data_IF_066285766284
#
_entry.id   IF_066285766284
#
_cell.length_a   1.000
_cell.length_b   1.000
_cell.length_c   1.000
_cell.angle_alpha   90.00
_cell.angle_beta   90.00
_cell.angle_gamma   90.00
#
_symmetry.space_group_name_H-M   'P 1'
#
loop_
_entity.id
_entity.type
_entity.pdbx_description
1 polymer ?
#
# COMPACT_ATOMS: atom_id res chain seq x y z
N UNK A 1 -6.33 -5.57 -29.25
CA UNK A 1 -4.82 -5.20 -28.54
C UNK A 1 -5.40 -5.03 -27.15
N UNK A 2 -5.09 -5.43 -25.98
CA UNK A 2 -5.05 -4.93 -24.34
C UNK A 2 -4.42 -3.85 -24.31
N UNK A 3 -4.90 -2.52 -25.10
CA UNK A 3 -4.14 -1.32 -24.55
C UNK A 3 -4.61 -0.71 -22.91
N UNK A 4 -3.94 -1.19 -22.19
CA UNK A 4 -3.80 -0.22 -20.89
C UNK A 4 -3.43 1.11 -20.43
N UNK A 5 -3.95 1.96 -20.72
CA UNK A 5 -3.12 3.51 -19.86
C UNK A 5 -2.99 3.60 -18.72
N UNK A 6 -2.05 3.90 -18.09
CA UNK A 6 -2.36 4.45 -17.03
C UNK A 6 -3.32 5.54 -16.71
N UNK A 7 -3.81 5.65 -15.88
CA UNK A 7 -4.39 6.19 -15.60
C UNK A 7 -3.93 7.75 -14.85
N UNK A 8 -4.41 9.00 -15.10
CA UNK A 8 -4.13 9.91 -14.45
C UNK A 8 -3.46 10.09 -13.45
N UNK A 9 -2.61 10.88 -12.93
CA UNK A 9 -1.91 11.08 -11.29
C UNK A 9 -3.68 11.28 -10.57
N UNK A 10 -4.01 10.71 -9.54
CA UNK A 10 -4.40 11.22 -8.55
C UNK A 10 -4.70 12.69 -7.76
N UNK A 11 -5.01 13.11 -7.52
CA UNK A 11 -4.74 14.28 -6.77
C UNK A 11 -4.19 14.42 -5.36
N UNK A 12 -3.96 15.79 -5.23
CA UNK A 12 -2.76 15.38 -4.25
C UNK A 12 -3.07 16.36 -2.69
N UNK A 13 -2.74 16.43 -1.83
CA UNK A 13 -3.28 17.57 -1.06
C UNK A 13 -1.92 17.32 0.27
N UNK A 14 -1.93 18.50 0.87
CA UNK A 14 -0.72 18.57 1.46
C UNK A 14 1.23 18.75 1.42
N UNK A 15 1.02 16.99 0.45
CA UNK A 15 2.10 16.67 0.51
C UNK A 15 2.65 16.00 -1.52
N UNK A 16 3.84 16.21 -1.56
CA UNK A 16 4.04 16.09 -2.71
C UNK A 16 5.50 15.83 -3.16
N UNK A 17 6.12 15.22 -4.27
CA UNK A 17 7.41 15.15 -4.59
C UNK A 17 8.08 15.97 -4.75
N UNK A 18 7.46 17.21 -5.43
CA UNK A 18 7.98 18.26 -5.92
C UNK A 18 8.15 19.39 -4.85
N UNK A 19 7.63 19.17 -3.70
CA UNK A 19 7.80 20.05 -2.41
C UNK A 19 8.00 19.38 -1.24
N UNK A 20 8.64 18.19 -1.33
CA UNK A 20 9.34 16.94 -0.42
C UNK A 20 10.80 17.73 0.34
N UNK A 21 10.27 17.85 1.44
CA UNK A 21 12.07 18.12 2.36
C UNK A 21 12.51 17.24 2.15
N UNK A 22 13.87 17.30 2.05
CA UNK A 22 14.88 16.64 1.71
C UNK A 22 14.86 15.75 3.53
N UNK A 23 15.31 14.49 3.51
CA UNK A 23 15.45 13.73 4.93
C UNK A 23 16.60 14.30 5.84
N UNK A 24 17.79 14.96 4.83
CA UNK A 24 18.64 15.53 5.96
C UNK A 24 17.98 17.24 7.18
N UNK A 25 17.23 17.50 6.43
CA UNK A 25 16.35 18.87 7.11
C UNK A 25 14.93 18.32 7.85
N UNK A 26 14.30 17.13 7.68
CA UNK A 26 13.20 16.98 8.00
C UNK A 26 13.12 17.04 9.65
N UNK A 27 12.03 17.51 10.44
CA UNK A 27 12.03 17.63 11.43
C UNK A 27 10.98 17.37 11.86
N UNK A 28 11.27 16.81 13.13
CA UNK A 28 9.42 15.93 14.47
C UNK A 28 8.57 15.77 14.20
N UNK A 29 8.40 17.59 14.44
CA UNK A 29 7.17 17.59 14.07
C UNK A 29 6.14 18.12 12.84
N UNK A 30 7.13 18.12 11.45
CA UNK A 30 7.04 17.82 10.67
C UNK A 30 6.23 16.15 9.88
N UNK A 31 7.24 15.25 10.80
CA UNK A 31 6.83 13.48 10.93
C UNK A 31 5.80 13.61 11.39
N UNK A 32 5.56 14.18 12.45
CA UNK A 32 4.28 13.57 13.61
C UNK A 32 3.02 14.80 12.41
N UNK A 33 2.80 16.20 12.22
CA UNK A 33 1.48 16.87 11.40
C UNK A 33 1.59 15.52 10.23
N UNK A 34 2.80 14.79 9.25
CA UNK A 34 2.56 14.07 8.17
C UNK A 34 1.83 12.66 8.77
N UNK A 35 1.92 11.96 9.89
CA UNK A 35 0.84 11.13 10.77
C UNK A 35 -0.39 11.47 10.87
N UNK A 36 -0.11 12.59 11.23
CA UNK A 36 -1.96 12.80 11.79
C UNK A 36 -2.45 13.64 10.50
N UNK A 37 -1.63 13.54 9.89
CA UNK A 37 -2.95 14.22 8.44
C UNK A 37 -3.65 12.94 7.63
N UNK A 38 -3.24 11.75 8.26
CA UNK A 38 -3.54 10.26 7.78
C UNK A 38 -4.46 9.66 8.66
N UNK A 39 -4.68 10.39 9.63
CA UNK A 39 -5.58 9.43 10.83
C UNK A 39 -6.93 8.76 10.37
N UNK A 40 -7.05 8.06 10.12
CA UNK A 40 -8.25 7.31 9.61
C UNK A 40 -8.21 6.65 11.14
N UNK A 41 -8.63 6.27 12.23
CA UNK A 41 -8.76 5.99 13.05
C UNK A 41 -9.52 7.25 14.30
N UNK A 42 -8.81 8.25 13.56
CA UNK A 42 -9.12 9.17 15.02
C UNK A 42 -9.34 9.64 16.06
N UNK A 43 -8.01 8.46 16.60
CA UNK A 43 -7.87 8.09 17.65
C UNK A 43 -6.32 8.34 18.46
N UNK A 44 -6.38 8.48 19.54
CA UNK A 44 -4.90 8.82 20.12
C UNK A 44 -4.30 7.49 20.52
N UNK A 45 -4.56 6.14 20.46
CA UNK A 45 -4.33 5.17 20.61
C UNK A 45 -3.31 4.89 19.47
N UNK A 46 -2.61 3.85 20.08
CA UNK A 46 -1.15 3.27 19.08
C UNK A 46 -2.41 2.66 18.14
N UNK A 47 -1.89 2.74 16.98
CA UNK A 47 -2.24 2.01 15.91
C UNK A 47 -1.68 2.70 14.47
N UNK A 48 -1.99 1.32 13.46
CA UNK A 48 -1.02 0.43 12.38
C UNK A 48 -1.59 1.39 11.14
N UNK A 49 -1.05 1.72 10.06
CA UNK A 49 -2.06 1.68 9.11
C UNK A 49 -0.94 1.36 7.88
N UNK A 50 -1.22 0.22 7.05
CA UNK A 50 -0.64 -0.69 6.48
C UNK A 50 -1.01 -0.10 4.59
N UNK A 51 -0.28 0.38 4.03
CA UNK A 51 -0.61 0.72 2.44
C UNK A 51 0.10 0.39 1.54
N UNK A 52 -0.13 0.84 0.41
CA UNK A 52 1.03 0.56 -0.88
C UNK A 52 1.04 1.12 -2.04
N UNK A 53 2.79 1.74 -2.11
CA UNK A 53 3.12 2.20 -3.34
C UNK A 53 3.49 1.29 -3.77
N UNK A 54 2.79 1.34 -4.87
CA UNK A 54 3.41 0.08 -5.65
C UNK A 54 3.47 -1.18 -5.39
N UNK A 55 4.25 -1.91 -5.66
CA UNK A 55 4.09 -3.52 -4.92
C UNK A 55 5.18 -3.30 -3.78
N UNK A 56 5.80 -2.35 -2.81
CA UNK A 56 5.84 -1.99 -1.66
C UNK A 56 5.55 -1.17 -0.69
N UNK A 57 5.17 -1.98 0.54
CA UNK A 57 4.65 -1.83 1.84
C UNK A 57 5.08 -0.81 2.33
N UNK A 58 3.95 0.11 2.86
CA UNK A 58 3.86 1.26 3.45
C UNK A 58 3.25 1.45 4.57
N UNK A 59 3.76 1.56 5.79
CA UNK A 59 3.65 1.63 7.21
C UNK A 59 3.63 2.83 8.28
N UNK A 60 2.27 3.39 8.28
CA UNK A 60 1.86 4.46 9.28
C UNK A 60 1.99 3.83 10.20
N UNK A 61 2.40 4.61 11.39
CA UNK A 61 2.76 4.79 12.80
C UNK A 61 2.20 5.36 13.19
N UNK A 62 1.39 5.42 14.35
CA UNK A 62 1.01 6.13 15.61
C UNK A 62 1.31 6.05 16.80
N UNK A 63 1.32 7.21 17.49
CA UNK A 63 1.38 6.66 18.82
C UNK A 63 1.76 4.92 19.36
N UNK A 64 2.41 4.53 18.38
CA UNK A 64 3.53 3.28 19.20
C UNK A 64 3.99 2.97 20.25
N UNK A 65 4.25 3.04 21.80
CA UNK A 65 4.20 2.74 22.76
C UNK A 65 5.61 1.76 23.44
N UNK A 66 6.34 1.98 23.79
CA UNK A 66 7.09 1.24 24.61
C UNK A 66 8.01 1.36 25.82
N UNK A 67 8.68 0.49 26.25
CA UNK A 67 9.09 1.24 27.91
C UNK A 67 10.14 2.18 27.38
N UNK A 68 10.59 2.47 26.47
CA UNK A 68 11.71 3.60 25.75
C UNK A 68 11.06 4.65 25.40
N UNK A 69 9.59 4.79 25.13
CA UNK A 69 9.04 6.45 24.50
C UNK A 69 8.10 5.56 23.76
N UNK A 70 7.35 6.73 23.25
CA UNK A 70 6.45 6.63 22.04
C UNK A 70 7.41 7.32 20.65
N UNK A 71 6.71 6.62 19.46
CA UNK A 71 7.00 7.01 18.00
C UNK A 71 6.03 7.05 16.98
N UNK A 72 5.71 7.94 16.46
CA UNK A 72 5.14 8.26 15.11
C UNK A 72 6.00 8.41 13.90
N UNK A 73 5.53 7.70 12.68
CA UNK A 73 6.08 8.04 11.47
C UNK A 73 6.14 6.86 10.65
N UNK A 74 6.96 6.97 9.44
CA UNK A 74 6.75 6.09 8.09
C UNK A 74 7.56 4.62 8.20
N UNK A 75 7.12 3.32 7.76
CA UNK A 75 7.97 2.53 7.45
C UNK A 75 8.03 2.32 5.81
N UNK A 76 8.60 2.26 4.96
CA UNK A 76 8.85 1.99 3.47
C UNK A 76 9.76 0.43 3.49
N UNK A 77 9.10 -0.69 3.04
CA UNK A 77 9.88 -1.86 2.36
C UNK A 77 9.85 -1.45 0.79
N UNK A 78 11.17 -1.54 1.03
CA UNK A 78 11.51 -1.13 -0.89
C UNK A 78 11.77 -3.30 -1.54
N UNK A 79 10.51 -3.69 -1.76
CA UNK A 79 10.77 -5.07 -1.90
C UNK A 79 10.77 -5.59 -0.65
N UNK A 80 12.17 -6.95 -1.08
CA UNK A 80 13.37 -7.83 -0.61
C UNK A 80 14.46 -7.05 0.08
N UNK A 81 14.29 -6.13 -1.11
CA UNK A 81 15.93 -5.46 -0.82
C UNK A 81 16.38 -4.35 0.00
N UNK A 82 15.43 -3.39 0.33
CA UNK A 82 15.35 -2.76 1.86
C UNK A 82 14.21 -2.46 2.82
N UNK A 83 14.43 -1.82 3.70
CA UNK A 83 13.56 -1.07 4.44
C UNK A 83 14.22 0.58 4.83
N UNK A 84 13.40 1.08 4.69
CA UNK A 84 13.34 2.69 5.23
C UNK A 84 12.72 3.12 5.80
N UNK A 85 13.17 3.54 7.34
CA UNK A 85 12.01 4.50 8.06
C UNK A 85 12.31 5.61 8.51
N UNK A 86 11.35 6.37 9.08
CA UNK A 86 11.11 7.71 8.97
C UNK A 86 10.32 8.11 10.74
N UNK A 87 10.98 8.35 11.51
CA UNK A 87 10.14 8.21 12.82
C UNK A 87 10.62 9.51 13.54
N UNK A 88 9.50 10.04 13.94
CA UNK A 88 9.81 10.75 15.26
C UNK A 88 9.62 10.22 16.93
N UNK A 89 10.71 9.84 17.09
CA UNK A 89 10.45 9.32 18.80
C UNK A 89 11.00 10.28 19.95
N UNK A 90 10.15 10.41 20.88
CA UNK A 90 9.55 10.58 22.35
C UNK A 90 10.14 10.37 23.08
N UNK A 91 11.35 10.46 23.63
CA UNK A 91 11.90 9.64 24.85
C UNK A 91 10.99 9.32 26.34
N UNK A 92 11.16 8.50 27.08
CA UNK A 92 9.90 8.25 28.37
C UNK A 92 11.54 8.15 29.26
N UNK A 93 11.76 9.63 29.72
CA UNK A 93 12.76 9.97 30.41
C UNK A 93 11.80 10.19 32.39
N UNK A 94 12.53 9.78 33.49
CA UNK A 94 11.88 9.81 34.53
C UNK A 94 12.09 11.43 34.66
N UNK A 95 10.96 11.55 35.59
CA UNK A 95 10.65 13.01 35.28
C UNK A 95 11.75 13.34 37.04
N UNK A 96 12.72 12.90 37.95
CA UNK A 96 13.54 13.20 38.14
C UNK A 96 14.93 13.81 37.27
N UNK A 97 14.73 13.45 36.49
CA UNK A 97 16.24 13.24 35.28
C UNK A 97 15.78 14.39 34.25
N UNK A 98 14.43 14.75 33.88
CA UNK A 98 14.00 15.55 33.40
C UNK A 98 14.55 17.00 34.48
N UNK A 99 14.00 16.96 36.00
CA UNK A 99 14.08 18.18 36.43
C UNK A 99 15.66 18.11 36.82
N UNK A 100 16.88 17.58 37.24
CA UNK A 100 17.70 17.44 37.21
C UNK A 100 18.34 18.18 35.39
N UNK A 101 18.00 17.90 34.74
CA UNK A 101 18.24 18.75 33.59
C UNK A 101 17.58 20.17 33.19
N UNK A 102 17.07 20.36 34.15
CA UNK A 102 15.74 21.72 34.24
C UNK A 102 14.80 21.82 32.86
N UNK A 103 14.13 20.08 32.33
CA UNK A 103 13.80 20.68 31.33
C UNK A 103 12.40 19.86 31.82
N UNK A 104 11.21 20.64 31.41
CA UNK A 104 9.82 20.27 31.53
C UNK A 104 9.69 19.05 30.27
N UNK A 105 9.94 18.39 29.56
CA UNK A 105 9.25 17.72 28.74
C UNK A 105 10.69 16.68 27.98
N UNK A 106 10.64 15.68 27.56
CA UNK A 106 11.47 14.90 26.80
C UNK A 106 11.98 15.63 25.83
N UNK A 107 12.98 15.10 25.13
CA UNK A 107 13.34 15.20 23.59
C UNK A 107 12.82 15.23 22.91
N UNK A 108 12.03 14.89 22.13
CA UNK A 108 11.56 14.31 20.51
C UNK A 108 13.02 14.35 19.43
N UNK A 109 12.91 13.18 19.14
CA UNK A 109 14.00 13.40 18.31
C UNK A 109 13.70 12.04 16.72
N UNK A 110 14.19 13.11 15.52
CA UNK A 110 14.22 12.26 14.65
C UNK A 110 15.29 11.20 14.40
N UNK A 111 14.44 9.88 14.05
CA UNK A 111 15.25 9.08 13.28
C UNK A 111 14.90 8.31 12.03
N UNK A 112 15.55 8.77 11.68
CA UNK A 112 15.83 8.82 10.13
C UNK A 112 16.72 7.09 9.18
N UNK A 113 16.31 5.97 9.68
CA UNK A 113 17.17 4.38 9.32
C UNK A 113 16.70 4.19 8.01
N UNK A 114 17.80 3.32 7.70
CA UNK A 114 18.33 2.30 6.33
C UNK A 114 18.22 1.08 7.01
N UNK A 115 18.16 -0.17 5.94
CA UNK A 115 18.21 -1.53 6.85
C UNK A 115 17.94 -2.61 5.02
N UNK A 116 19.20 -3.28 4.91
CA UNK A 116 19.46 -4.02 3.91
C UNK A 116 18.61 -5.24 4.08
N UNK A 117 17.91 -5.83 3.44
CA UNK A 117 16.81 -6.71 3.34
C UNK A 117 17.52 -8.10 2.65
N UNK A 118 16.50 -9.25 2.49
CA UNK A 118 16.74 -10.28 1.85
C UNK A 118 17.82 -11.45 2.64
N UNK A 119 18.77 -11.86 1.47
CA UNK A 119 19.74 -12.63 1.68
C UNK A 119 21.20 -12.20 2.27
N UNK A 120 21.80 -11.36 2.80
CA UNK A 120 22.58 -10.37 3.33
C UNK A 120 22.14 -8.96 4.58
N UNK A 121 21.48 -9.62 4.97
CA UNK A 121 20.51 -8.31 5.79
C UNK A 121 21.74 -7.38 6.59
N UNK A 122 21.87 -6.18 6.32
CA UNK A 122 22.77 -4.91 7.18
C UNK A 122 22.18 -4.99 8.67
N UNK A 123 22.77 -4.67 9.50
CA UNK A 123 22.42 -3.66 10.57
C UNK A 123 21.95 -2.53 10.59
N UNK A 124 20.77 -1.90 10.89
CA UNK A 124 20.35 -0.93 10.92
C UNK A 124 21.15 0.22 11.37
N UNK A 125 21.21 1.16 9.98
CA UNK A 125 22.09 2.46 9.96
C UNK A 125 21.42 4.12 9.94
N UNK A 126 21.85 4.69 10.70
CA UNK A 126 21.24 6.05 10.36
C UNK A 126 21.22 6.92 8.79
N UNK A 127 20.42 7.42 8.18
CA UNK A 127 20.63 8.13 7.12
C UNK A 127 21.72 8.84 7.43
N UNK A 128 21.83 9.39 8.35
CA UNK A 128 23.24 10.65 8.29
C UNK A 128 24.53 10.42 8.60
N UNK A 129 24.59 8.98 8.52
CA UNK A 129 26.05 8.24 8.76
C UNK A 129 26.77 7.59 7.30
N UNK A 130 25.26 7.28 6.62
CA UNK A 130 25.67 6.87 4.92
C UNK A 130 26.71 7.54 4.15
N UNK A 131 27.79 7.18 3.54
CA UNK A 131 28.51 8.13 3.42
C UNK A 131 28.66 7.63 1.69
N UNK A 132 27.52 6.19 1.43
CA UNK A 132 27.89 6.28 -0.05
C UNK A 132 26.12 7.53 -0.47
N UNK A 133 26.41 8.04 -1.40
CA UNK A 133 25.68 9.40 -2.30
C UNK A 133 24.77 8.84 -3.04
N UNK A 134 25.13 7.56 -3.45
CA UNK A 134 24.33 6.95 -4.40
C UNK A 134 23.03 6.64 -3.52
N UNK A 135 23.56 5.70 -2.67
CA UNK A 135 22.54 5.29 -1.76
C UNK A 135 21.46 6.84 -1.41
N UNK A 136 22.23 7.79 -0.35
CA UNK A 136 21.44 8.56 -0.31
C UNK A 136 20.80 9.57 -0.84
N UNK A 137 20.56 9.74 -1.77
CA UNK A 137 20.06 10.13 -3.14
C UNK A 137 18.88 8.92 -3.59
N UNK A 138 18.88 7.85 -3.62
CA UNK A 138 17.97 6.91 -3.47
C UNK A 138 16.67 6.97 -2.58
N UNK A 139 17.52 7.29 -1.40
CA UNK A 139 16.68 7.11 -0.10
C UNK A 139 15.69 8.52 -0.11
N UNK A 140 16.23 9.89 -0.50
CA UNK A 140 15.42 11.06 -0.93
C UNK A 140 14.95 11.03 -1.92
N UNK A 141 14.92 9.85 -2.62
CA UNK A 141 14.00 9.88 -3.88
C UNK A 141 12.70 8.83 -3.65
N UNK A 142 13.30 8.08 -2.77
CA UNK A 142 11.94 6.99 -2.53
C UNK A 142 10.93 7.90 -1.50
N UNK A 143 12.04 8.79 -0.54
CA UNK A 143 11.03 9.75 0.45
C UNK A 143 10.32 10.60 -0.40
N UNK A 144 10.67 11.08 -1.29
CA UNK A 144 9.63 12.01 -2.16
C UNK A 144 8.56 11.36 -2.69
N UNK A 145 8.64 10.04 -3.36
CA UNK A 145 7.58 9.38 -3.83
C UNK A 145 6.66 8.76 -2.46
N UNK A 146 7.06 8.49 -1.69
CA UNK A 146 6.57 8.41 -0.67
C UNK A 146 5.62 9.92 -0.37
N UNK A 147 5.90 11.27 -0.34
CA UNK A 147 5.11 12.19 -0.24
C UNK A 147 4.16 12.35 -1.76
N UNK A 148 4.54 11.43 -2.53
CA UNK A 148 3.33 11.69 -3.50
C UNK A 148 2.34 11.20 -3.27
N UNK A 149 2.17 9.72 -2.70
CA UNK A 149 1.60 8.65 -2.19
C UNK A 149 0.39 9.07 -1.07
N UNK A 150 1.40 9.84 -0.06
CA UNK A 150 0.89 10.56 1.11
C UNK A 150 -0.26 11.59 1.03
N UNK A 151 0.30 12.58 -0.19
CA UNK A 151 -0.61 13.42 -0.70
C UNK A 151 -1.84 12.80 -1.19
N UNK A 152 -1.59 11.94 -2.40
CA UNK A 152 -2.80 11.58 -2.72
C UNK A 152 -3.65 10.54 -1.63
N UNK A 153 -3.24 9.88 -0.36
CA UNK A 153 -4.25 9.86 0.56
C UNK A 153 -4.78 10.62 1.39
N UNK A 154 -4.07 11.83 1.50
CA UNK A 154 -4.62 13.05 2.67
C UNK A 154 -5.74 13.44 1.45
N UNK A 155 -5.78 13.52 0.19
CA UNK A 155 -6.73 14.08 -0.78
C UNK A 155 -7.78 13.10 -0.57
N UNK A 156 -7.72 11.50 -0.87
CA UNK A 156 -8.49 10.62 -0.80
C UNK A 156 -9.97 10.94 0.75
N UNK A 157 -9.09 10.82 1.57
CA UNK A 157 -9.32 10.80 3.68
C UNK A 157 -10.35 12.23 3.28
N UNK A 158 -10.10 13.40 2.66
CA UNK A 158 -10.23 14.93 3.16
C UNK A 158 -11.33 14.69 2.31
N UNK A 159 -11.26 14.01 1.12
CA UNK A 159 -12.78 14.27 0.12
C UNK A 159 -14.34 12.73 0.26
N UNK A 160 -14.22 12.27 1.47
CA UNK A 160 -14.38 10.96 1.67
C UNK A 160 -14.55 9.55 0.88
N UNK A 161 -12.87 9.45 0.11
CA UNK A 161 -12.67 8.42 -0.66
C UNK A 161 -12.64 8.14 -1.89
N UNK A 162 -13.24 9.11 -2.78
CA UNK A 162 -14.07 8.54 -4.12
C UNK A 162 -13.34 7.97 -4.91
N UNK A 163 -12.28 7.78 -4.75
CA UNK A 163 -11.98 6.64 -5.30
C UNK A 163 -12.45 5.17 -5.08
N UNK A 164 -12.48 5.15 -3.54
CA UNK A 164 -13.08 4.05 -3.59
C UNK A 164 -14.53 3.70 -3.46
N UNK A 165 -15.07 4.75 -3.07
CA UNK A 165 -16.75 4.90 -3.72
C UNK A 165 -17.09 4.61 -5.12
N UNK A 166 -16.00 4.75 -6.03
CA UNK A 166 -16.28 4.73 -7.27
C UNK A 166 -15.79 3.44 -7.63
N UNK A 167 -14.89 2.50 -6.50
CA UNK A 167 -14.40 1.27 -7.34
C UNK A 167 -15.61 0.24 -6.77
N UNK A 168 -16.31 0.65 -5.35
CA UNK A 168 -17.34 -0.18 -5.22
C UNK A 168 -18.64 -0.08 -6.19
N UNK A 169 -18.80 1.06 -6.48
CA UNK A 169 -20.21 1.86 -7.66
C UNK A 169 -19.91 0.41 -8.83
N UNK A 170 -18.61 0.73 -9.78
CA UNK A 170 -18.29 0.00 -10.56
C UNK A 170 -18.39 -1.58 -10.80
N UNK A 171 -17.49 -1.71 -9.59
CA UNK A 171 -17.31 -3.41 -9.12
C UNK A 171 -18.13 -4.06 -8.36
N UNK A 172 -19.03 -4.73 -8.78
CA UNK A 172 -20.53 -4.99 -7.87
C UNK A 172 -19.84 -6.44 -8.06
N UNK A 173 -20.58 -6.97 -7.06
CA UNK A 173 -20.48 -8.79 -6.50
C UNK A 173 -21.08 -9.15 -7.88
N UNK A 174 -22.18 -9.21 -8.48
CA UNK A 174 -22.58 -9.23 -10.11
C UNK A 174 -21.53 -9.16 -11.34
N UNK A 175 -21.07 -8.29 -11.28
CA UNK A 175 -19.70 -8.15 -12.05
C UNK A 175 -18.79 -8.83 -12.13
N UNK A 176 -18.64 -9.30 -10.71
CA UNK A 176 -17.48 -10.42 -10.66
C UNK A 176 -17.68 -11.70 -10.80
N UNK A 177 -19.31 -12.05 -10.77
CA UNK A 177 -19.54 -12.94 -11.48
C UNK A 177 -20.02 -13.18 -12.78
N UNK A 178 -20.19 -12.43 -13.69
CA UNK A 178 -20.18 -11.97 -15.11
C UNK A 178 -18.38 -12.69 -15.71
N UNK A 179 -17.98 -11.83 -14.82
CA UNK A 179 -16.31 -12.44 -15.45
C UNK A 179 -15.90 -13.54 -15.31
N UNK A 180 -16.22 -14.88 -14.20
CA UNK A 180 -15.77 -15.82 -13.64
C UNK A 180 -16.26 -16.30 -14.94
N UNK A 181 -18.02 -16.15 -15.22
CA UNK A 181 -19.23 -17.07 -15.86
C UNK A 181 -18.36 -17.28 -17.85
N UNK A 182 -17.47 -15.85 -18.00
CA UNK A 182 -16.73 -15.92 -19.14
C UNK A 182 -16.71 -16.87 -19.94
N UNK A 183 -16.91 -17.43 -21.31
CA UNK A 183 -16.95 -17.94 -21.97
C UNK A 183 -15.67 -18.34 -21.89
N UNK A 184 -14.67 -17.67 -22.20
CA UNK A 184 -13.54 -17.91 -22.51
C UNK A 184 -12.37 -18.61 -21.68
N UNK A 185 -12.86 -18.69 -20.50
CA UNK A 185 -12.36 -19.49 -19.25
C UNK A 185 -12.94 -21.20 -19.57
N UNK A 186 -13.72 -21.32 -20.41
CA UNK A 186 -14.24 -22.54 -20.38
C UNK A 186 -13.66 -23.72 -22.21
N UNK A 187 -13.13 -22.67 -22.90
CA UNK A 187 -12.37 -22.65 -24.14
C UNK A 187 -10.94 -22.75 -24.31
N UNK A 188 -9.82 -22.21 -23.29
CA UNK A 188 -8.80 -22.34 -23.11
C UNK A 188 -8.19 -23.09 -21.81
N UNK A 189 -7.48 -23.37 -22.25
CA UNK A 189 -6.04 -24.35 -21.33
C UNK A 189 -5.73 -23.27 -20.38
N UNK A 190 -6.03 -23.64 -18.65
CA UNK A 190 -5.96 -22.82 -18.03
C UNK A 190 -5.27 -22.95 -17.06
N UNK A 191 -3.84 -22.11 -17.09
CA UNK A 191 -2.79 -22.25 -16.02
C UNK A 191 -3.13 -22.06 -14.51
N UNK A 192 -2.82 -22.82 -13.80
CA UNK A 192 -3.38 -22.22 -12.09
C UNK A 192 -1.96 -21.51 -11.37
N UNK A 193 -2.67 -20.93 -10.57
CA UNK A 193 -1.91 -20.24 -9.55
C UNK A 193 -2.55 -19.86 -8.25
N UNK A 194 -2.11 -21.30 -7.45
CA UNK A 194 -2.95 -21.09 -6.05
C UNK A 194 -4.29 -21.92 -6.03
N UNK A 195 -5.59 -21.05 -5.96
CA UNK A 195 -6.73 -21.20 -5.93
C UNK A 195 -7.16 -20.51 -6.87
N UNK A 196 -6.74 -20.35 -8.22
CA UNK A 196 -7.36 -19.38 -9.06
C UNK A 196 -6.93 -20.26 -10.41
N UNK A 197 -7.20 -20.01 -11.92
CA UNK A 197 -6.99 -20.47 -12.75
C UNK A 197 -7.38 -19.52 -14.03
N UNK A 198 -6.07 -19.48 -14.85
CA UNK A 198 -6.35 -18.31 -15.38
C UNK A 198 -5.59 -18.47 -17.32
N UNK A 199 -5.65 -17.49 -17.67
CA UNK A 199 -4.59 -17.32 -19.09
C UNK A 199 -3.82 -16.25 -19.23
N UNK A 200 -2.61 -16.26 -19.91
CA UNK A 200 -1.81 -14.74 -20.10
C UNK A 200 -2.66 -14.72 -21.40
N UNK A 201 -2.70 -12.78 -21.49
CA UNK A 201 -3.22 -12.44 -22.77
C UNK A 201 -2.44 -10.79 -22.75
N UNK A 202 -1.40 -10.98 -23.29
CA UNK A 202 -0.52 -9.92 -23.22
C UNK A 202 0.54 -10.30 -22.07
N UNK A 203 0.60 -8.56 -21.77
CA UNK A 203 1.25 -8.68 -20.35
C UNK A 203 0.53 -9.00 -19.19
N UNK A 204 -1.10 -9.30 -19.35
CA UNK A 204 -2.27 -9.55 -17.93
C UNK A 204 -2.26 -10.82 -18.05
N UNK A 205 -2.50 -11.91 -16.90
CA UNK A 205 -3.18 -12.58 -16.52
C UNK A 205 -4.49 -12.82 -15.89
N UNK A 206 -5.25 -13.27 -16.91
CA UNK A 206 -6.61 -12.87 -15.80
C UNK A 206 -6.81 -14.52 -15.60
N UNK A 207 -7.66 -14.68 -14.34
CA UNK A 207 -8.12 -15.84 -13.79
C UNK A 207 -9.23 -15.75 -12.72
N UNK A 208 -9.49 -16.80 -12.62
CA UNK A 208 -10.91 -17.23 -11.81
C UNK A 208 -10.91 -18.12 -10.94
N UNK A 209 -11.28 -18.23 -9.52
CA UNK A 209 -11.17 -18.97 -8.79
C UNK A 209 -13.22 -19.39 -8.55
N UNK A 210 -13.01 -20.50 -9.13
CA UNK A 210 -14.78 -20.78 -9.13
C UNK A 210 -15.01 -21.17 -7.85
N UNK A 211 -16.53 -21.46 -7.11
CA UNK A 211 -17.26 -21.84 -6.03
C UNK A 211 -16.79 -23.10 -5.67
N UNK A 212 -15.95 -23.29 -4.64
CA UNK A 212 -15.42 -24.52 -3.58
C UNK A 212 -16.17 -24.64 -3.10
N UNK A 213 -16.02 -25.93 -1.75
CA UNK A 213 -16.69 -26.20 -0.72
C UNK A 213 -15.91 -25.19 0.45
N UNK A 214 -14.20 -24.89 0.29
CA UNK A 214 -13.58 -24.56 0.98
C UNK A 214 -14.02 -22.74 0.90
N UNK A 215 -13.96 -22.44 -0.88
CA UNK A 215 -14.83 -20.80 -0.97
C UNK A 215 -15.64 -20.64 -1.84
N UNK A 216 -16.98 -20.91 -0.65
CA UNK A 216 -18.51 -20.76 -1.69
C UNK A 216 -18.64 -19.99 -2.47
N UNK A 217 -17.64 -19.06 -2.53
CA UNK A 217 -18.05 -17.55 -3.57
C UNK A 217 -16.94 -17.31 -4.56
N UNK A 218 -17.45 -17.29 -5.88
CA UNK A 218 -16.39 -16.90 -6.83
C UNK A 218 -15.63 -15.69 -6.35
N UNK A 219 -14.27 -15.85 -6.90
CA UNK A 219 -13.37 -14.37 -7.16
C UNK A 219 -12.79 -14.67 -8.45
N UNK A 220 -11.96 -13.26 -9.00
CA UNK A 220 -11.17 -12.92 -9.81
C UNK A 220 -9.84 -12.62 -9.55
N UNK A 221 -8.92 -12.65 -10.59
CA UNK A 221 -7.51 -12.46 -10.25
C UNK A 221 -7.18 -11.75 -11.66
N UNK A 222 -6.53 -10.66 -11.57
CA UNK A 222 -5.69 -9.86 -12.60
C UNK A 222 -4.51 -9.71 -12.12
N UNK A 223 -3.72 -10.61 -12.88
CA UNK A 223 -2.22 -10.07 -12.40
C UNK A 223 -1.32 -9.12 -13.75
N UNK A 224 -0.33 -8.64 -13.56
CA UNK A 224 0.58 -7.48 -14.66
C UNK A 224 1.68 -7.73 -14.26
N UNK A 225 2.63 -7.93 -15.12
CA UNK A 225 4.34 -7.36 -14.95
C UNK A 225 4.42 -6.20 -14.45
N UNK A 226 5.28 -6.24 -13.45
CA UNK A 226 5.73 -4.33 -13.28
C UNK A 226 6.92 -4.43 -13.79
N UNK A 227 7.71 -5.51 -13.76
CA UNK A 227 9.08 -5.53 -14.34
C UNK A 227 9.10 -6.67 -14.85
N UNK A 228 10.45 -7.56 -14.96
CA UNK A 228 10.91 -9.07 -15.47
C UNK A 228 10.73 -9.98 -14.78
N UNK A 229 10.41 -9.24 -13.37
CA UNK A 229 10.49 -10.42 -12.07
C UNK A 229 9.39 -9.72 -11.12
N UNK A 230 9.03 -9.43 -10.96
CA UNK A 230 7.90 -8.96 -10.21
C UNK A 230 6.58 -8.94 -10.99
N UNK A 231 5.40 -9.63 -10.41
CA UNK A 231 4.16 -10.00 -10.85
C UNK A 231 3.34 -9.55 -9.47
N UNK A 232 2.37 -7.95 -9.76
CA UNK A 232 2.04 -7.75 -8.78
C UNK A 232 0.16 -8.13 -9.54
N UNK A 233 -0.97 -8.61 -7.97
CA UNK A 233 -2.16 -8.69 -8.59
C UNK A 233 -2.83 -8.15 -7.88
N UNK A 234 -4.30 -7.76 -8.93
CA UNK A 234 -5.31 -7.71 -8.04
C UNK A 234 -6.16 -8.61 -7.80
N UNK A 235 -6.72 -8.76 -6.64
CA UNK A 235 -7.95 -10.08 -6.31
C UNK A 235 -9.12 -9.22 -6.43
N UNK A 236 -10.08 -9.87 -6.81
CA UNK A 236 -12.02 -8.72 -6.68
C UNK A 236 -12.26 -10.42 -6.10
N UNK A 237 -12.01 -10.57 -4.64
CA UNK A 237 -12.84 -11.38 -3.77
C UNK A 237 -14.31 -10.70 -3.80
N UNK A 238 -15.40 -12.14 -3.51
CA UNK A 238 -16.86 -11.78 -2.66
C UNK A 238 -16.40 -11.97 -1.17
N UNK A 239 -16.71 -11.36 -0.63
CA UNK A 239 -16.87 -12.03 1.02
C UNK A 239 -18.70 -11.35 1.22
N UNK A 240 -18.83 -12.04 2.39
CA UNK A 240 -20.16 -11.79 3.18
C UNK A 240 -20.28 -10.97 4.40
N UNK A 241 -21.13 -9.62 4.24
CA UNK A 241 -21.06 -8.53 5.43
C UNK A 241 -21.65 -9.53 6.56
N UNK A 242 -21.79 -8.56 7.39
CA UNK A 242 -22.51 -9.16 9.36
C UNK A 242 -23.80 -9.56 8.72
N UNK A 243 -24.66 -9.38 7.68
CA UNK A 243 -25.92 -9.04 7.56
C UNK A 243 -26.25 -10.52 6.61
N UNK A 244 -24.56 -10.99 6.06
CA UNK A 244 -24.74 -12.46 5.03
C UNK A 244 -24.85 -11.59 3.67
N UNK A 245 -24.81 -10.33 3.18
CA UNK A 245 -25.11 -10.27 1.94
C UNK A 245 -23.82 -10.01 1.50
N UNK A 246 -23.66 -10.02 -0.45
CA UNK A 246 -22.59 -10.46 -0.80
C UNK A 246 -21.84 -9.11 -1.04
N UNK A 247 -20.33 -8.86 -0.78
CA UNK A 247 -19.44 -7.48 -1.03
C UNK A 247 -18.29 -7.96 -1.18
N UNK A 248 -18.00 -6.53 -2.35
CA UNK A 248 -16.81 -7.06 -2.68
C UNK A 248 -15.78 -6.22 -2.10
N UNK A 249 -14.28 -7.22 -1.81
CA UNK A 249 -12.96 -7.26 -1.32
C UNK A 249 -12.21 -7.11 -2.31
N UNK A 250 -11.90 -5.50 -2.40
CA UNK A 250 -10.51 -5.58 -3.31
C UNK A 250 -9.48 -6.07 -2.52
N UNK A 251 -8.38 -6.88 -3.36
CA UNK A 251 -7.10 -7.25 -2.31
C UNK A 251 -6.06 -6.69 -3.47
N UNK A 252 -4.84 -6.47 -2.64
CA UNK A 252 -3.36 -6.58 -3.53
C UNK A 252 -2.83 -7.83 -3.00
N UNK A 253 -2.15 -8.42 -4.03
CA UNK A 253 -0.67 -9.29 -3.85
C UNK A 253 0.20 -8.92 -4.65
N UNK A 254 1.22 -8.31 -4.17
CA UNK A 254 2.48 -7.63 -4.24
C UNK A 254 3.48 -8.52 -4.86
N UNK A 255 2.98 -9.54 -5.08
CA UNK A 255 4.41 -10.60 -5.36
C UNK A 255 4.02 -11.95 -5.69
N UNK A 256 4.01 -12.46 -6.49
CA UNK A 256 3.64 -13.89 -6.97
C UNK A 256 4.16 -15.03 -5.75
N UNK A 257 3.22 -15.77 -5.11
CA UNK A 257 3.30 -16.43 -4.11
C UNK A 257 3.85 -15.60 -2.87
N UNK A 258 3.44 -14.38 -2.40
CA UNK A 258 3.15 -13.58 -1.36
C UNK A 258 1.75 -13.61 -0.87
N UNK A 259 1.30 -13.44 0.20
CA UNK A 259 0.52 -13.31 1.04
C UNK A 259 -0.51 -12.15 0.28
N UNK A 260 -1.95 -12.07 0.30
CA UNK A 260 -3.11 -10.85 0.00
C UNK A 260 -3.60 -9.82 0.97
N UNK A 261 -3.11 -8.86 0.38
CA UNK A 261 -3.53 -8.18 1.60
C UNK A 261 -4.94 -7.42 1.03
N UNK A 262 -5.49 -6.67 2.35
CA UNK A 262 -6.92 -5.78 1.70
C UNK A 262 -6.20 -4.62 1.00
N UNK A 263 -6.83 -3.87 0.22
CA UNK A 263 -6.68 -2.26 -0.23
C UNK A 263 -7.02 -1.45 0.93
N UNK A 264 -6.54 -0.65 1.27
CA UNK A 264 -7.21 0.31 2.07
C UNK A 264 -8.00 1.76 1.02
N UNK A 265 -9.44 2.67 1.42
CA UNK A 265 -9.51 3.19 0.94
C UNK A 265 -8.74 4.38 0.45
N UNK A 266 -7.84 4.92 1.21
CA UNK A 266 -6.97 5.80 0.48
C UNK A 266 -5.55 5.63 -0.64
N UNK A 267 -5.57 4.00 -0.63
CA UNK A 267 -4.50 3.49 -1.68
C UNK A 267 -4.99 3.85 -2.97
N UNK A 268 -4.77 5.75 -3.64
CA UNK A 268 -5.17 6.37 -4.72
C UNK A 268 -5.14 5.47 -5.96
N UNK A 269 -4.08 5.54 -6.36
CA UNK A 269 -2.82 4.78 -7.32
C UNK A 269 -3.39 3.57 -7.61
N UNK A 270 -3.48 2.30 -6.77
CA UNK A 270 -4.68 0.72 -6.59
C UNK A 270 -5.46 0.85 -7.11
N UNK A 271 -6.32 2.36 -6.70
CA UNK A 271 -7.92 2.45 -6.82
C UNK A 271 -8.08 2.61 -8.20
N UNK A 272 -7.35 3.64 -8.45
CA UNK A 272 -7.23 3.52 -9.77
C UNK A 272 -6.97 2.51 -11.06
N UNK A 273 -5.96 2.00 -10.40
CA UNK A 273 -5.20 0.93 -11.40
C UNK A 273 -6.16 -0.14 -11.51
N UNK A 274 -6.74 -0.12 -10.57
CA UNK A 274 -7.81 -1.41 -10.07
C UNK A 274 -9.25 -1.84 -10.83
N UNK A 275 -9.60 -0.22 -10.89
CA UNK A 275 -10.98 0.14 -11.47
C UNK A 275 -10.58 -0.01 -13.04
N UNK A 276 -9.64 0.76 -13.71
CA UNK A 276 -8.91 0.53 -15.13
C UNK A 276 -8.99 -0.82 -15.74
N UNK A 277 -8.32 -1.94 -14.68
CA UNK A 277 -8.06 -2.97 -15.05
C UNK A 277 -9.06 -3.94 -15.43
N UNK A 278 -10.06 -3.63 -14.16
CA UNK A 278 -11.60 -4.58 -14.37
C UNK A 278 -12.36 -3.98 -15.27
N UNK A 279 -12.72 -2.61 -15.53
CA UNK A 279 -13.33 -2.51 -16.98
C UNK A 279 -12.36 -2.41 -18.57
N UNK A 280 -11.23 -2.92 -18.10
CA UNK A 280 -10.47 -3.23 -19.62
C UNK A 280 -10.68 -4.95 -19.19
N UNK A 281 -10.73 -5.47 -18.42
CA UNK A 281 -11.23 -7.32 -18.20
C UNK A 281 -12.61 -7.45 -18.92
N UNK A 282 -13.34 -6.31 -17.92
CA UNK A 282 -14.94 -6.54 -19.04
C UNK A 282 -14.93 -6.43 -19.90
N UNK A 283 -14.38 -5.74 -20.41
CA UNK A 283 -14.39 -5.46 -22.07
C UNK A 283 -14.11 -6.34 -22.92
N UNK A 284 -12.46 -6.68 -22.09
CA UNK A 284 -11.92 -8.14 -23.14
C UNK A 284 -12.16 -9.35 -23.10
N UNK A 285 -12.86 -9.87 -21.82
CA UNK A 285 -13.69 -11.50 -21.27
C UNK A 285 -14.89 -11.17 -21.79
N UNK A 286 -15.88 -10.26 -22.07
CA UNK A 286 -17.03 -10.34 -22.20
C UNK A 286 -17.26 -10.07 -23.68
N UNK A 287 -16.42 -9.58 -24.46
CA UNK A 287 -16.46 -9.16 -25.69
C UNK A 287 -16.86 -11.21 -26.80
N UNK A 288 -17.64 -10.80 -27.09
CA UNK A 288 -18.21 -12.25 -27.88
C UNK A 288 -17.43 -12.24 -29.01
#
# INVERSE_FOLDING_TARGET
>A
MLTFELPEEPEKLYYSAGNTHPLAKLESDKIIQMVIDLDVANSDSEHYVTGWMGLNSVVVIRNYQNKRGTANGFVVNIGNRYRQSVQSIEFRIPKVVLWMSFRRKPRTMELITYETLGDQPSGMQQYRNILDEELRQQLDADWCKLNDYLGAACWQLENDTPLWQQAHRQITPQAVHQLVDATIFRTKNLQTDGDYAGFWAGEYFFAIRRPTEANPLPAMQISWREDEKEIGSYQFDITKDEAGEPKLSLCIRPRKGADSYILNRFDAHHLQRVIAMFDMAQRYLLAR
#
